data_IF_543620631791
#
_entry.id   IF_543620631791
#
_cell.length_a   1.000
_cell.length_b   1.000
_cell.length_c   1.000
_cell.angle_alpha   90.00
_cell.angle_beta   90.00
_cell.angle_gamma   90.00
#
_symmetry.space_group_name_H-M   'P 1'
#
loop_
_entity.id
_entity.type
_entity.pdbx_description
1 polymer ?
#
# COMPACT_ATOMS: atom_id res chain seq x y z
N UNK A 1 -18.96 84.64 -11.48
CA UNK A 1 -17.57 84.94 -11.96
C UNK A 1 -16.72 83.58 -11.28
N UNK A 2 -15.44 82.95 -11.77
CA UNK A 2 -14.43 82.07 -11.37
C UNK A 2 -14.74 80.82 -10.75
N UNK A 3 -15.17 79.54 -11.31
CA UNK A 3 -13.64 78.71 -11.63
C UNK A 3 -12.41 78.40 -10.31
N UNK A 4 -12.61 77.03 -10.42
CA UNK A 4 -11.47 76.28 -10.49
C UNK A 4 -12.33 74.85 -10.61
N UNK A 5 -12.04 74.47 -12.04
CA UNK A 5 -11.60 72.96 -12.34
C UNK A 5 -10.82 71.99 -11.70
N UNK A 6 -10.39 71.10 -11.19
CA UNK A 6 -9.56 70.05 -11.01
C UNK A 6 -10.15 68.72 -11.04
N UNK A 7 -10.17 68.54 -12.39
CA UNK A 7 -10.19 66.99 -12.75
C UNK A 7 -9.02 65.83 -12.05
N UNK A 8 -9.64 65.16 -11.21
CA UNK A 8 -9.02 64.04 -10.93
C UNK A 8 -9.75 62.80 -11.40
N UNK A 9 -8.80 61.91 -12.82
CA UNK A 9 -9.64 60.87 -13.37
C UNK A 9 -9.18 59.63 -12.32
N UNK A 10 -10.21 59.38 -11.72
CA UNK A 10 -9.62 57.69 -11.17
C UNK A 10 -10.37 56.84 -11.76
N UNK A 11 -9.33 55.76 -12.90
CA UNK A 11 -9.72 55.31 -13.85
C UNK A 11 -10.31 53.57 -12.54
N UNK A 12 -11.35 53.82 -13.15
CA UNK A 12 -12.16 52.78 -12.50
C UNK A 12 -12.47 51.56 -13.61
N UNK A 13 -11.06 50.78 -13.29
CA UNK A 13 -11.04 49.64 -14.01
C UNK A 13 -11.80 48.57 -13.52
N UNK A 14 -13.14 48.92 -13.77
CA UNK A 14 -14.05 47.17 -13.39
C UNK A 14 -13.21 46.18 -13.62
N UNK A 15 -12.74 45.53 -13.40
CA UNK A 15 -12.51 44.11 -13.25
C UNK A 15 -13.67 43.11 -13.43
N UNK A 16 -13.78 43.31 -14.81
CA UNK A 16 -15.29 42.04 -14.63
C UNK A 16 -14.48 40.85 -14.88
N UNK A 17 -14.47 39.92 -13.99
CA UNK A 17 -13.78 38.76 -14.01
C UNK A 17 -14.89 37.98 -14.57
N UNK A 18 -14.55 37.65 -15.54
CA UNK A 18 -15.16 36.23 -16.26
C UNK A 18 -15.75 35.11 -15.38
N UNK A 19 -17.29 34.82 -15.80
CA UNK A 19 -18.02 34.18 -14.82
C UNK A 19 -17.18 33.10 -14.96
N UNK A 20 -16.53 32.29 -15.80
CA UNK A 20 -15.24 31.37 -16.10
C UNK A 20 -14.54 31.58 -14.79
N UNK A 21 -13.46 32.73 -14.66
CA UNK A 21 -12.54 33.17 -13.45
C UNK A 21 -13.42 32.79 -12.29
N UNK A 22 -14.78 33.53 -12.37
CA UNK A 22 -15.21 33.26 -10.83
C UNK A 22 -15.64 31.91 -10.51
N UNK A 23 -15.59 30.97 -11.07
CA UNK A 23 -16.07 30.04 -11.06
C UNK A 23 -14.93 28.77 -10.71
N UNK A 24 -13.51 29.22 -11.46
CA UNK A 24 -12.38 28.77 -11.04
C UNK A 24 -11.49 29.54 -9.78
N UNK A 25 -12.35 30.58 -9.45
CA UNK A 25 -11.93 31.04 -8.22
C UNK A 25 -12.49 30.46 -7.00
N UNK A 26 -13.69 30.21 -7.08
CA UNK A 26 -14.57 29.46 -6.32
C UNK A 26 -14.29 28.07 -5.78
N UNK A 27 -13.96 27.43 -7.18
CA UNK A 27 -13.69 26.12 -6.86
C UNK A 27 -12.23 25.80 -6.01
N UNK A 28 -11.42 26.83 -5.84
CA UNK A 28 -9.94 26.78 -5.88
C UNK A 28 -10.10 26.77 -4.05
N UNK A 29 -10.99 27.73 -3.92
CA UNK A 29 -11.63 28.03 -2.62
C UNK A 29 -12.19 27.31 -1.42
N UNK A 30 -12.70 26.52 -2.56
CA UNK A 30 -13.60 25.30 -1.92
C UNK A 30 -12.93 24.33 -2.00
N UNK A 31 -11.67 23.82 -2.45
CA UNK A 31 -10.56 23.02 -2.55
C UNK A 31 -9.94 23.20 -1.40
N UNK A 32 -9.55 24.57 -0.64
CA UNK A 32 -8.53 24.70 0.25
C UNK A 32 -9.34 24.94 1.46
N UNK A 33 -10.75 25.16 1.37
CA UNK A 33 -11.98 24.90 2.58
C UNK A 33 -11.77 23.30 2.95
N UNK A 34 -11.92 22.70 2.15
CA UNK A 34 -12.41 21.03 2.12
C UNK A 34 -11.00 20.45 2.96
N UNK A 35 -9.80 21.29 2.33
CA UNK A 35 -7.83 20.68 3.30
C UNK A 35 -7.83 21.49 4.58
N UNK A 36 -8.10 22.21 4.38
CA UNK A 36 -8.00 22.58 5.80
C UNK A 36 -9.08 22.49 7.07
N UNK A 37 -10.53 21.37 6.19
CA UNK A 37 -11.48 20.79 7.15
C UNK A 37 -10.83 19.79 7.42
N UNK A 38 -9.84 18.88 5.82
CA UNK A 38 -9.37 17.80 6.62
C UNK A 38 -8.71 17.60 7.63
N UNK A 39 -7.77 18.54 7.53
CA UNK A 39 -6.62 19.11 8.94
C UNK A 39 -7.11 19.30 10.33
N UNK A 40 -8.09 19.74 10.53
CA UNK A 40 -8.74 20.00 11.61
C UNK A 40 -9.81 18.75 12.12
N UNK A 41 -10.07 17.71 11.07
CA UNK A 41 -10.84 16.39 11.88
C UNK A 41 -9.54 15.65 12.14
N UNK A 42 -8.57 15.64 11.71
CA UNK A 42 -7.82 14.79 11.88
C UNK A 42 -7.23 14.93 13.17
N UNK A 43 -6.91 16.12 13.83
CA UNK A 43 -6.26 16.87 15.15
C UNK A 43 -7.55 16.61 16.32
N UNK A 44 -8.81 16.51 15.74
CA UNK A 44 -9.96 16.15 16.88
C UNK A 44 -10.22 14.81 17.26
N UNK A 45 -9.86 13.55 16.28
CA UNK A 45 -9.36 12.24 16.69
C UNK A 45 -8.42 11.89 17.29
N UNK A 46 -7.54 12.33 17.29
CA UNK A 46 -6.50 12.41 18.13
C UNK A 46 -6.52 12.26 19.55
N UNK A 47 -7.39 13.36 20.28
CA UNK A 47 -7.80 14.14 21.68
C UNK A 47 -9.07 13.47 22.37
N UNK A 48 -9.90 12.56 21.41
CA UNK A 48 -11.23 12.53 21.98
C UNK A 48 -11.61 11.08 22.40
N UNK A 49 -11.09 10.06 22.87
CA UNK A 49 -11.85 8.50 22.95
C UNK A 49 -10.97 7.77 24.05
N UNK A 50 -11.60 8.32 25.15
CA UNK A 50 -11.37 8.14 26.50
C UNK A 50 -12.33 6.34 26.90
N UNK A 51 -11.61 5.29 26.10
CA UNK A 51 -12.14 3.89 26.52
C UNK A 51 -11.30 2.89 27.48
N UNK A 52 -12.12 2.67 28.81
CA UNK A 52 -11.81 2.38 29.78
C UNK A 52 -11.05 0.83 29.30
N UNK A 53 -10.13 0.03 29.44
CA UNK A 53 -9.91 -1.09 29.03
C UNK A 53 -10.11 -1.90 30.74
N UNK A 54 -10.80 -2.88 30.92
CA UNK A 54 -10.60 -4.01 32.12
C UNK A 54 -9.63 -4.74 31.71
N UNK A 55 -8.76 -4.59 32.57
CA UNK A 55 -7.14 -5.63 33.01
C UNK A 55 -8.48 -7.34 33.26
N UNK A 56 -7.59 -8.06 32.44
CA UNK A 56 -8.10 -9.78 32.80
C UNK A 56 -6.78 -10.54 32.90
N UNK A 57 -6.24 -10.68 33.79
CA UNK A 57 -5.31 -12.17 33.42
C UNK A 57 -4.74 -12.34 32.81
N UNK A 58 -3.34 -12.42 32.12
CA UNK A 58 -2.76 -13.22 31.57
C UNK A 58 -1.57 -14.25 32.18
N UNK A 59 -1.76 -15.33 32.68
CA UNK A 59 -0.94 -16.34 33.54
C UNK A 59 -0.46 -17.35 32.24
N UNK A 60 0.68 -17.69 32.52
CA UNK A 60 1.87 -18.16 31.74
C UNK A 60 1.62 -19.15 30.97
N UNK A 61 1.54 -19.84 29.57
CA UNK A 61 1.13 -21.10 28.99
C UNK A 61 2.59 -21.37 28.53
N UNK A 62 3.41 -22.41 29.10
CA UNK A 62 4.54 -23.36 28.61
C UNK A 62 4.28 -24.05 27.72
N UNK A 63 4.96 -23.83 26.52
CA UNK A 63 4.86 -24.64 25.02
C UNK A 63 5.79 -26.05 25.19
N UNK A 64 5.01 -26.73 25.93
CA UNK A 64 5.69 -27.74 25.73
C UNK A 64 6.33 -28.63 24.70
N UNK A 65 7.65 -29.00 24.43
CA UNK A 65 8.20 -30.06 23.07
C UNK A 65 7.37 -30.43 22.53
N UNK A 66 7.02 -31.12 21.45
CA UNK A 66 6.10 -32.07 20.83
C UNK A 66 7.37 -32.45 19.49
N UNK A 67 7.58 -33.39 19.40
CA UNK A 67 8.36 -33.73 18.40
C UNK A 67 7.69 -33.89 16.82
N UNK A 68 8.19 -33.83 15.75
CA UNK A 68 7.99 -33.34 14.32
C UNK A 68 8.11 -35.00 14.27
N UNK A 69 6.88 -35.49 14.02
CA UNK A 69 6.21 -36.14 13.01
C UNK A 69 5.57 -35.75 11.84
N UNK A 70 6.35 -36.55 10.27
CA UNK A 70 5.74 -36.04 9.76
C UNK A 70 4.37 -36.59 9.18
N UNK A 71 3.27 -35.05 9.19
CA UNK A 71 2.02 -36.37 9.46
C UNK A 71 1.55 -34.81 7.82
N UNK A 72 0.68 -35.83 7.06
CA UNK A 72 0.05 -35.63 5.75
C UNK A 72 -0.86 -34.09 6.64
N UNK A 73 -0.72 -32.71 5.77
CA UNK A 73 -1.17 -31.83 5.91
C UNK A 73 -2.38 -31.49 4.30
N UNK A 74 -3.59 -32.30 5.04
CA UNK A 74 -4.64 -32.05 4.04
C UNK A 74 -4.66 -30.45 3.48
N UNK A 75 -4.05 -30.38 1.69
CA UNK A 75 -4.14 -29.68 1.23
C UNK A 75 -5.33 -28.73 1.12
N UNK A 76 -5.11 -27.69 2.72
CA UNK A 76 -6.24 -26.41 2.44
C UNK A 76 -6.38 -25.74 1.12
N UNK A 77 -7.80 -25.50 0.99
CA UNK A 77 -8.04 -24.81 -0.56
C UNK A 77 -7.33 -25.27 -1.23
N UNK A 78 -7.90 -26.68 -2.19
CA UNK A 78 -6.83 -26.91 -3.56
C UNK A 78 -7.59 -26.13 -4.66
N UNK A 79 -6.82 -25.32 -5.43
CA UNK A 79 -7.78 -24.51 -6.43
C UNK A 79 -8.70 -24.82 -7.55
N UNK A 80 -9.19 -26.18 -7.42
CA UNK A 80 -10.23 -27.11 -8.21
C UNK A 80 -11.30 -26.90 -7.47
N UNK A 81 -11.25 -26.55 -6.28
CA UNK A 81 -12.36 -27.22 -5.71
C UNK A 81 -12.98 -25.67 -4.89
N UNK A 82 -12.15 -24.55 -5.77
CA UNK A 82 -12.63 -22.94 -5.11
C UNK A 82 -13.48 -22.60 -6.08
N UNK A 83 -14.65 -21.85 -5.20
CA UNK A 83 -16.03 -21.43 -5.96
C UNK A 83 -16.08 -20.09 -5.68
N UNK A 84 -15.49 -19.27 -6.21
CA UNK A 84 -16.06 -17.38 -5.87
C UNK A 84 -16.53 -17.30 -7.30
N UNK A 85 -17.68 -16.68 -7.29
CA UNK A 85 -18.41 -15.50 -8.28
C UNK A 85 -18.27 -14.21 -7.98
N UNK A 86 -18.63 -14.17 -6.82
CA UNK A 86 -18.98 -12.90 -5.79
C UNK A 86 -18.20 -12.01 -4.96
N UNK A 87 -17.78 -11.43 -4.36
CA UNK A 87 -16.66 -11.03 -3.19
C UNK A 87 -17.95 -9.41 -2.48
N UNK A 88 -17.58 -9.49 -1.33
CA UNK A 88 -18.44 -8.24 -0.32
C UNK A 88 -16.92 -7.44 0.13
N UNK A 89 -17.08 -6.18 -0.63
CA UNK A 89 -16.06 -5.37 -0.06
C UNK A 89 -16.98 -4.51 0.74
N UNK A 90 -16.02 -3.58 1.41
CA UNK A 90 -16.43 -2.56 2.60
C UNK A 90 -15.80 -1.58 1.67
N UNK A 91 -16.67 -0.30 1.78
CA UNK A 91 -16.19 0.77 1.08
C UNK A 91 -16.19 1.89 2.08
N UNK A 92 -15.47 1.95 2.84
CA UNK A 92 -15.07 2.70 3.92
C UNK A 92 -15.29 4.38 3.95
N UNK A 93 -15.16 4.76 2.96
CA UNK A 93 -15.61 6.84 2.66
C UNK A 93 -17.43 6.31 2.52
N UNK A 94 -18.21 6.03 2.04
CA UNK A 94 -19.57 5.42 2.06
C UNK A 94 -19.76 4.85 3.50
N UNK A 95 -19.38 4.16 4.03
CA UNK A 95 -19.53 3.25 5.44
C UNK A 95 -20.73 2.01 4.92
N UNK A 96 -20.38 1.24 4.02
CA UNK A 96 -21.25 0.09 3.38
C UNK A 96 -20.62 -0.62 2.81
N UNK A 97 -21.13 -1.82 2.49
CA UNK A 97 -20.83 -3.41 1.83
C UNK A 97 -21.17 -3.45 0.91
N UNK A 98 -20.40 -3.63 -0.59
CA UNK A 98 -20.93 -4.05 -1.82
C UNK A 98 -20.89 -5.22 -1.64
N UNK A 99 -21.23 -5.83 -2.79
CA UNK A 99 -21.44 -7.24 -3.62
C UNK A 99 -21.23 -6.96 -5.01
N UNK A 100 -19.68 -7.59 -5.25
CA UNK A 100 -19.65 -7.64 -6.90
C UNK A 100 -19.05 -8.95 -7.56
N UNK A 101 -19.73 -9.35 -8.84
CA UNK A 101 -18.66 -10.12 -9.42
C UNK A 101 -17.23 -9.89 -9.62
N UNK A 102 -16.60 -11.21 -8.85
CA UNK A 102 -15.42 -10.50 -8.98
C UNK A 102 -14.42 -10.19 -10.00
N UNK A 103 -14.52 -10.60 -10.48
CA UNK A 103 -13.99 -9.78 -12.35
C UNK A 103 -14.10 -8.04 -12.38
N UNK A 104 -15.19 -7.61 -11.87
CA UNK A 104 -15.14 -6.67 -12.20
C UNK A 104 -15.30 -5.75 -10.42
N UNK A 105 -14.76 -6.27 -9.44
CA UNK A 105 -13.79 -5.83 -8.17
C UNK A 105 -12.79 -5.88 -8.99
N UNK A 106 -12.31 -7.22 -9.49
CA UNK A 106 -10.22 -6.69 -9.71
C UNK A 106 -9.59 -5.73 -11.05
N UNK A 107 -10.98 -5.42 -11.92
CA UNK A 107 -10.75 -3.74 -12.85
C UNK A 107 -10.84 -2.87 -12.07
N UNK A 108 -11.73 -3.20 -10.80
CA UNK A 108 -11.47 -1.46 -9.82
C UNK A 108 -10.07 -1.68 -8.89
N UNK A 109 -9.71 -2.96 -8.73
CA UNK A 109 -8.55 -2.96 -8.21
C UNK A 109 -7.06 -2.23 -8.71
N UNK A 110 -6.93 -3.39 -10.20
CA UNK A 110 -5.76 -3.05 -10.89
C UNK A 110 -5.47 -1.65 -11.06
N UNK A 111 -6.91 -0.87 -11.45
CA UNK A 111 -6.80 0.50 -12.01
C UNK A 111 -6.85 1.29 -11.17
N UNK A 112 -6.40 0.85 -9.60
CA UNK A 112 -6.24 1.92 -8.65
C UNK A 112 -4.94 1.52 -8.07
N UNK A 113 -4.20 0.39 -8.03
CA UNK A 113 -3.50 -0.06 -7.61
C UNK A 113 -2.31 0.32 -8.85
N UNK A 114 -2.48 0.18 -10.22
CA UNK A 114 -1.27 0.32 -10.89
C UNK A 114 -1.66 0.97 -12.03
N UNK A 115 -0.55 2.20 -12.53
CA UNK A 115 -0.44 3.18 -13.34
C UNK A 115 -0.71 2.59 -14.45
N UNK A 116 -1.99 3.23 -15.13
CA UNK A 116 -2.83 2.39 -16.72
C UNK A 116 -2.04 2.55 -18.09
N UNK A 117 -0.74 3.34 -17.52
CA UNK A 117 0.27 3.44 -18.56
C UNK A 117 1.08 2.43 -18.58
N UNK A 118 1.53 1.49 -17.45
CA UNK A 118 1.97 0.34 -17.75
C UNK A 118 1.69 -0.57 -18.68
N UNK A 119 2.78 -1.57 -19.15
CA UNK A 119 2.71 -2.80 -20.13
C UNK A 119 1.73 -3.68 -19.58
N UNK A 120 1.10 -4.13 -20.62
CA UNK A 120 -0.47 -4.92 -20.57
C UNK A 120 0.19 -6.35 -20.19
N UNK A 121 1.13 -6.95 -19.74
CA UNK A 121 1.79 -7.63 -19.29
C UNK A 121 1.63 -7.65 -17.99
N UNK A 122 2.00 -6.51 -17.38
CA UNK A 122 2.61 -6.17 -16.02
C UNK A 122 1.25 -6.03 -15.62
N UNK A 123 -0.03 -5.38 -16.26
CA UNK A 123 -1.59 -5.36 -15.92
C UNK A 123 -1.97 -6.67 -15.55
N UNK A 124 -1.80 -7.63 -16.50
CA UNK A 124 -2.43 -8.98 -16.34
C UNK A 124 -1.33 -9.57 -15.41
N UNK A 125 -0.39 -9.56 -14.90
CA UNK A 125 0.20 -9.98 -13.42
C UNK A 125 -0.13 -9.86 -12.43
N UNK A 126 -0.62 -8.16 -12.79
CA UNK A 126 -1.29 -7.93 -11.37
C UNK A 126 -2.62 -8.39 -11.24
N UNK A 127 -3.52 -8.32 -12.41
CA UNK A 127 -5.06 -8.70 -12.34
C UNK A 127 -4.78 -10.66 -11.66
N UNK A 128 -3.48 -11.51 -12.33
CA UNK A 128 -3.98 -13.14 -11.46
C UNK A 128 -3.28 -12.41 -9.74
N UNK A 129 -2.42 -12.03 -9.58
CA UNK A 129 -2.26 -11.71 -8.26
C UNK A 129 -3.69 -11.10 -7.46
N UNK A 130 -3.67 -9.75 -7.78
CA UNK A 130 -5.06 -9.28 -6.98
C UNK A 130 -6.25 -10.03 -6.72
N UNK A 131 -6.45 -10.61 -7.87
CA UNK A 131 -7.59 -11.96 -7.82
C UNK A 131 -7.21 -12.92 -6.95
N UNK A 132 -5.67 -13.53 -6.49
CA UNK A 132 -5.61 -14.53 -5.75
C UNK A 132 -5.42 -14.01 -3.93
N UNK A 133 -5.68 -12.63 -4.11
CA UNK A 133 -5.42 -11.91 -2.64
C UNK A 133 -6.90 -12.22 -2.45
N UNK A 134 -7.48 -11.85 -3.56
CA UNK A 134 -9.15 -11.49 -3.02
C UNK A 134 -9.79 -12.99 -2.88
N UNK A 135 -9.71 -13.77 -3.52
CA UNK A 135 -9.81 -15.04 -3.23
C UNK A 135 -9.63 -15.66 -1.86
N UNK A 136 -7.91 -15.26 -1.54
CA UNK A 136 -7.55 -16.11 -0.35
C UNK A 136 -7.92 -15.06 0.99
N UNK A 137 -9.16 -14.35 1.05
CA UNK A 137 -9.47 -13.07 1.50
C UNK A 137 -10.99 -13.37 1.66
N UNK A 138 -11.83 -14.27 0.89
CA UNK A 138 -12.90 -14.52 0.85
C UNK A 138 -13.26 -15.41 2.05
N UNK A 139 -14.29 -15.25 2.83
CA UNK A 139 -14.76 -15.71 3.72
C UNK A 139 -15.40 -17.78 3.45
N UNK A 140 -15.66 -17.53 2.27
CA UNK A 140 -15.42 -18.45 1.61
C UNK A 140 -14.56 -20.11 2.01
N UNK A 141 -13.57 -19.62 1.87
CA UNK A 141 -12.61 -20.49 1.90
C UNK A 141 -12.12 -20.04 3.55
N UNK A 142 -12.16 -20.07 4.43
CA UNK A 142 -11.95 -19.47 5.67
C UNK A 142 -11.46 -18.20 6.08
N UNK A 143 -11.31 -16.98 5.15
CA UNK A 143 -10.72 -15.77 4.87
C UNK A 143 -11.43 -14.59 5.79
N UNK A 144 -11.43 -13.83 5.40
CA UNK A 144 -12.25 -12.45 6.16
C UNK A 144 -11.36 -11.20 6.07
N UNK A 145 -12.14 -9.64 6.06
CA UNK A 145 -11.01 -8.33 6.56
C UNK A 145 -11.76 -7.98 8.06
N UNK A 146 -10.77 -7.84 8.86
CA UNK A 146 -11.18 -7.55 10.73
C UNK A 146 -11.58 -5.95 10.30
N UNK A 147 -11.02 -5.38 9.44
CA UNK A 147 -11.54 -3.81 9.23
C UNK A 147 -12.67 -3.48 7.92
N UNK A 148 -13.40 -5.08 7.56
CA UNK A 148 -14.10 -4.84 6.67
C UNK A 148 -15.11 -4.88 6.55
N UNK A 149 -15.82 -4.40 8.30
CA UNK A 149 -17.23 -4.48 8.59
C UNK A 149 -18.49 -6.16 8.56
N UNK A 150 -17.45 -6.71 8.36
CA UNK A 150 -18.15 -8.32 8.29
C UNK A 150 -18.44 -8.62 6.43
N UNK A 151 -17.60 -8.18 6.25
CA UNK A 151 -16.99 -8.23 4.21
C UNK A 151 -16.03 -8.95 4.26
N UNK A 152 -15.97 -9.65 3.11
CA UNK A 152 -14.30 -9.86 2.91
C UNK A 152 -13.15 -9.17 3.17
N UNK A 153 -13.37 -8.41 2.32
CA UNK A 153 -11.82 -6.65 1.95
C UNK A 153 -12.51 -5.59 2.27
N UNK A 154 -11.57 -5.14 2.39
CA UNK A 154 -12.02 -3.17 2.55
C UNK A 154 -11.14 -2.23 1.64
N UNK A 155 -11.50 -1.65 1.01
CA UNK A 155 -11.24 -0.57 -0.19
C UNK A 155 -9.99 0.03 0.31
N UNK A 156 -9.11 -0.16 1.00
CA UNK A 156 -7.81 0.89 1.41
C UNK A 156 -6.37 -0.05 0.73
N UNK A 157 -5.23 0.23 1.54
CA UNK A 157 -3.89 -0.42 1.60
C UNK A 157 -3.93 -1.34 2.68
N UNK A 158 -4.81 -1.95 3.55
CA UNK A 158 -5.43 -2.80 4.64
C UNK A 158 -5.47 -4.03 3.71
N UNK A 159 -6.47 -4.02 2.31
CA UNK A 159 -6.71 -5.14 1.57
C UNK A 159 -6.09 -4.96 0.03
N UNK A 160 -7.11 -3.91 -0.29
CA UNK A 160 -6.34 -3.27 -1.49
C UNK A 160 -7.22 -1.97 -1.92
N UNK A 161 -6.35 -1.45 -2.98
CA UNK A 161 -7.27 0.21 -2.93
C UNK A 161 -8.14 -0.14 -4.32
N UNK A 162 -9.57 0.34 -4.15
CA UNK A 162 -10.79 -0.03 -4.76
C UNK A 162 -11.49 1.40 -4.97
N UNK A 163 -11.43 1.80 -6.72
CA UNK A 163 -12.35 2.41 -6.92
C UNK A 163 -13.23 1.90 -8.19
N UNK A 164 -14.73 2.32 -8.16
CA UNK A 164 -15.26 2.56 -9.01
C UNK A 164 -15.28 2.81 -10.31
N UNK A 165 -15.63 2.00 -11.53
CA UNK A 165 -15.62 2.16 -13.21
C UNK A 165 -15.61 3.86 -13.25
N UNK A 166 -16.67 4.46 -12.66
CA UNK A 166 -17.09 5.90 -12.83
C UNK A 166 -16.53 6.25 -11.96
N UNK A 167 -15.87 6.33 -11.15
CA UNK A 167 -14.93 7.01 -10.26
C UNK A 167 -13.46 7.10 -11.38
N UNK A 168 -12.91 5.78 -11.76
CA UNK A 168 -11.84 5.84 -12.49
C UNK A 168 -12.32 6.79 -13.50
N UNK A 169 -12.97 6.57 -14.69
CA UNK A 169 -13.42 7.00 -15.82
C UNK A 169 -13.32 8.67 -15.65
N UNK A 170 -14.16 9.02 -14.59
CA UNK A 170 -14.13 10.55 -14.45
C UNK A 170 -12.59 11.16 -13.79
N UNK A 171 -11.85 10.14 -12.95
CA UNK A 171 -10.16 10.66 -12.97
C UNK A 171 -9.47 10.83 -13.73
N UNK A 172 -9.64 9.98 -14.99
CA UNK A 172 -9.10 9.83 -16.48
C UNK A 172 -9.84 11.11 -17.24
N UNK A 173 -10.82 11.26 -17.38
CA UNK A 173 -11.45 12.50 -17.95
C UNK A 173 -11.31 11.82 -19.66
N UNK A 174 -11.32 12.41 -20.10
CA UNK A 174 -11.23 12.15 -21.80
C UNK A 174 -10.82 11.09 -22.41
N UNK A 175 -9.80 10.26 -21.87
CA UNK A 175 -9.19 9.12 -21.27
C UNK A 175 -10.26 8.09 -20.78
N UNK A 176 -10.89 8.36 -20.23
CA UNK A 176 -11.43 7.55 -19.42
C UNK A 176 -12.02 6.26 -19.75
N UNK A 177 -12.82 6.17 -21.05
CA UNK A 177 -13.22 4.93 -21.68
C UNK A 177 -12.14 4.26 -22.00
N UNK A 178 -10.84 4.63 -23.25
CA UNK A 178 -10.38 4.22 -23.33
C UNK A 178 -9.04 3.30 -22.35
N UNK A 179 -8.71 4.17 -21.42
CA UNK A 179 -8.14 3.89 -20.31
C UNK A 179 -9.21 1.99 -19.94
N UNK A 180 -10.10 2.10 -19.16
CA UNK A 180 -11.06 1.50 -18.96
C UNK A 180 -10.92 0.11 -19.79
N UNK A 181 -10.93 0.43 -21.08
CA UNK A 181 -11.03 -0.78 -21.87
C UNK A 181 -9.61 -1.67 -22.26
N UNK A 182 -8.29 -0.81 -21.73
CA UNK A 182 -7.04 -1.75 -21.15
C UNK A 182 -7.43 -2.43 -20.42
N UNK A 183 -7.75 -1.87 -19.23
CA UNK A 183 -7.99 -2.48 -17.80
C UNK A 183 -9.20 -4.10 -18.21
N UNK A 184 -10.28 -3.71 -18.78
CA UNK A 184 -10.96 -4.95 -18.90
C UNK A 184 -10.05 -5.79 -20.19
N UNK A 185 -9.25 -5.65 -21.15
CA UNK A 185 -8.42 -6.72 -21.80
C UNK A 185 -7.46 -7.42 -20.56
N UNK A 186 -7.01 -6.79 -20.08
CA UNK A 186 -5.97 -7.57 -18.50
C UNK A 186 -6.76 -8.23 -18.18
N UNK A 187 -7.53 -7.95 -17.30
CA UNK A 187 -8.57 -9.28 -16.50
C UNK A 187 -9.70 -10.39 -17.07
N UNK A 188 -10.09 -9.84 -18.57
CA UNK A 188 -10.46 -10.77 -19.59
C UNK A 188 -9.54 -11.74 -19.85
N UNK A 189 -8.08 -11.68 -20.50
CA UNK A 189 -7.43 -12.23 -20.74
C UNK A 189 -6.62 -13.24 -19.63
N UNK A 190 -7.20 -12.68 -18.42
CA UNK A 190 -6.28 -13.73 -16.95
C UNK A 190 -7.74 -14.07 -16.59
N UNK A 191 -8.55 -14.14 -16.78
CA UNK A 191 -9.96 -14.12 -16.14
C UNK A 191 -10.30 -15.92 -15.27
N UNK A 192 -10.47 -15.55 -14.11
CA UNK A 192 -10.56 -16.69 -13.16
C UNK A 192 -8.99 -17.66 -12.68
N UNK A 193 -7.80 -16.88 -13.53
CA UNK A 193 -6.40 -17.10 -13.08
C UNK A 193 -5.95 -16.90 -11.72
N UNK A 194 -5.48 -17.82 -11.15
CA UNK A 194 -5.17 -17.72 -9.59
C UNK A 194 -3.45 -18.09 -9.90
N UNK A 195 -2.92 -17.66 -8.33
CA UNK A 195 -1.44 -18.73 -8.29
C UNK A 195 -1.58 -19.66 -7.46
N UNK A 196 -1.29 -20.39 -7.53
CA UNK A 196 -1.13 -21.83 -6.59
C UNK A 196 0.43 -22.27 -5.97
N UNK A 197 0.72 -23.14 -4.89
CA UNK A 197 1.36 -23.50 -4.62
C UNK A 197 1.71 -24.81 -3.96
N UNK A 198 2.04 -26.42 -4.54
CA UNK A 198 1.45 -27.05 -4.57
C UNK A 198 0.44 -27.77 -4.58
N UNK A 199 -0.73 -27.22 -5.26
CA UNK A 199 -1.82 -27.08 -5.79
C UNK A 199 -2.96 -26.46 -4.91
N UNK A 200 -2.77 -26.02 -4.06
CA UNK A 200 -3.59 -25.05 -2.67
C UNK A 200 -3.25 -23.65 -3.48
N UNK A 201 -4.45 -22.59 -2.94
CA UNK A 201 -4.36 -21.47 -3.31
C UNK A 201 -2.73 -20.74 -2.89
N UNK A 202 -2.02 -19.86 -3.52
CA UNK A 202 -0.95 -18.97 -2.98
C UNK A 202 -1.70 -18.05 -2.23
N UNK A 203 -2.25 -18.07 -0.83
CA UNK A 203 -2.98 -17.08 0.01
C UNK A 203 -2.26 -15.73 0.18
N UNK A 204 -0.61 -15.48 0.13
CA UNK A 204 0.26 -14.47 0.36
C UNK A 204 0.39 -14.13 -1.06
N UNK A 205 -0.65 -13.59 -2.34
CA UNK A 205 0.14 -13.02 -3.37
C UNK A 205 0.02 -11.75 -3.13
N UNK A 206 0.71 -11.35 -2.19
CA UNK A 206 1.67 -9.94 -1.89
C UNK A 206 1.87 -8.91 -3.42
N UNK A 207 2.04 -7.90 -3.30
CA UNK A 207 2.20 -7.01 -4.21
C UNK A 207 2.81 -5.29 -3.80
N UNK A 208 3.77 -4.86 -3.76
CA UNK A 208 4.09 -3.32 -3.65
C UNK A 208 4.46 -2.50 -4.95
N UNK A 209 4.35 -1.23 -4.90
CA UNK A 209 5.46 -0.16 -5.49
C UNK A 209 6.33 -0.26 -6.20
N UNK A 210 7.35 -0.39 -5.54
CA UNK A 210 8.45 -0.59 -5.89
C UNK A 210 9.83 -1.06 -5.04
N UNK A 211 10.70 -1.62 -5.45
CA UNK A 211 11.57 -2.25 -4.54
C UNK A 211 13.00 -1.22 -4.57
N UNK A 212 13.87 -2.15 -3.57
CA UNK A 212 14.86 -1.24 -3.74
C UNK A 212 16.15 -2.22 -4.13
N UNK A 213 15.86 -2.80 -5.29
CA UNK A 213 16.65 -3.44 -6.29
C UNK A 213 16.40 -4.90 -6.02
N UNK A 214 15.82 -5.75 -4.82
CA UNK A 214 15.69 -6.79 -4.55
C UNK A 214 14.07 -6.66 -3.71
N UNK A 215 13.76 -8.28 -3.45
CA UNK A 215 12.17 -8.03 -2.84
C UNK A 215 12.33 -8.50 -1.79
N UNK A 216 12.12 -8.64 -0.37
CA UNK A 216 11.62 -9.47 1.09
C UNK A 216 11.50 -10.84 1.02
N UNK A 217 12.03 -11.67 2.07
CA UNK A 217 11.66 -12.77 2.31
C UNK A 217 10.14 -12.48 3.20
N UNK A 218 8.86 -13.33 3.10
CA UNK A 218 7.86 -13.12 3.89
C UNK A 218 8.14 -12.94 5.23
N UNK A 219 8.91 -13.60 5.91
CA UNK A 219 9.36 -13.88 7.43
C UNK A 219 10.34 -12.45 7.86
N UNK A 220 10.74 -11.57 7.28
CA UNK A 220 11.38 -10.56 7.27
C UNK A 220 10.52 -9.31 7.73
N UNK A 221 9.57 -9.56 6.99
CA UNK A 221 8.47 -7.86 6.72
C UNK A 221 6.81 -8.95 7.90
N UNK A 222 6.85 -9.90 7.69
CA UNK A 222 5.45 -10.63 8.50
C UNK A 222 6.16 -11.78 9.28
N UNK A 223 4.66 -12.31 9.58
CA UNK A 223 5.14 -13.54 10.69
C UNK A 223 5.62 -15.22 10.08
N UNK A 224 5.13 -14.89 8.89
CA UNK A 224 4.94 -16.64 8.34
C UNK A 224 5.94 -15.95 7.60
N UNK A 225 7.17 -17.65 7.29
CA UNK A 225 7.36 -17.87 5.72
C UNK A 225 6.77 -18.76 4.82
N UNK A 226 6.41 -17.90 3.49
CA UNK A 226 6.27 -18.72 3.13
C UNK A 226 7.34 -19.30 2.00
N UNK A 227 6.97 -20.22 0.95
CA UNK A 227 8.13 -20.71 0.28
C UNK A 227 8.32 -20.38 -0.98
N UNK A 228 7.18 -19.58 -1.65
CA UNK A 228 7.01 -18.75 -2.74
C UNK A 228 7.42 -17.27 -2.52
N UNK A 229 7.48 -16.63 -1.33
CA UNK A 229 7.21 -15.56 -1.30
C UNK A 229 9.26 -15.38 -0.72
N UNK A 230 10.07 -15.15 -1.49
CA UNK A 230 11.56 -15.74 -0.93
C UNK A 230 12.46 -13.87 -1.70
N UNK A 231 13.00 -13.43 -1.58
CA UNK A 231 13.72 -12.27 -1.98
C UNK A 231 14.48 -12.87 -3.15
N UNK A 232 14.15 -11.88 -4.28
CA UNK A 232 14.26 -12.17 -6.03
C UNK A 232 14.72 -10.79 -6.19
N UNK A 233 15.83 -10.62 -7.12
CA UNK A 233 16.27 -9.31 -8.03
C UNK A 233 15.11 -8.87 -8.48
N UNK A 234 15.11 -7.45 -8.62
CA UNK A 234 14.24 -6.74 -9.22
C UNK A 234 15.04 -5.54 -10.16
N UNK A 235 14.91 -5.48 -11.35
CA UNK A 235 15.50 -4.55 -11.97
C UNK A 235 14.46 -3.38 -12.46
N UNK A 236 15.17 -2.23 -13.16
CA UNK A 236 14.31 -1.26 -13.23
C UNK A 236 13.47 -0.31 -12.37
N UNK A 237 13.67 -0.40 -11.17
CA UNK A 237 12.76 0.34 -10.04
C UNK A 237 13.04 1.89 -10.23
N UNK A 238 14.54 1.95 -10.49
CA UNK A 238 15.23 3.30 -10.77
C UNK A 238 14.48 4.14 -11.44
N UNK A 239 13.67 3.42 -12.52
CA UNK A 239 12.60 4.57 -12.97
C UNK A 239 11.02 5.05 -12.47
N UNK A 240 11.40 4.26 -11.21
CA UNK A 240 9.88 4.58 -10.67
C UNK A 240 10.35 6.22 -9.86
N UNK A 241 9.13 6.97 -9.77
CA UNK A 241 9.36 8.84 -9.74
C UNK A 241 9.73 8.72 -8.12
N UNK A 242 8.92 7.62 -7.12
CA UNK A 242 9.55 7.29 -6.01
C UNK A 242 10.58 6.46 -5.52
N UNK A 243 11.34 6.00 -6.20
CA UNK A 243 12.43 5.02 -5.79
C UNK A 243 13.30 5.66 -4.80
N UNK A 244 13.12 6.82 -4.82
CA UNK A 244 13.99 7.18 -3.60
C UNK A 244 13.54 8.34 -2.72
N UNK A 245 13.21 8.40 -1.65
CA UNK A 245 12.75 9.43 -0.75
C UNK A 245 13.28 9.92 0.33
N UNK A 246 13.23 10.98 0.95
CA UNK A 246 13.84 12.00 1.91
C UNK A 246 12.93 12.27 2.94
N UNK A 247 12.83 11.78 4.25
CA UNK A 247 12.23 12.24 5.52
C UNK A 247 12.61 13.16 6.38
N UNK A 248 12.66 14.62 6.23
CA UNK A 248 13.24 15.56 7.23
C UNK A 248 12.61 15.25 8.59
N UNK A 249 13.29 15.26 9.58
CA UNK A 249 12.64 15.20 11.27
C UNK A 249 13.58 15.87 12.38
N UNK A 250 13.52 17.19 12.89
CA UNK A 250 14.13 17.34 14.34
C UNK A 250 14.70 15.76 15.20
N UNK A 251 15.92 16.62 15.56
CA UNK A 251 15.78 15.62 16.82
C UNK A 251 14.82 15.60 17.96
N UNK A 252 14.50 16.85 17.95
CA UNK A 252 13.03 16.80 18.98
C UNK A 252 11.83 15.69 18.69
N UNK A 253 11.27 15.91 17.90
CA UNK A 253 10.37 14.96 17.02
C UNK A 253 10.49 13.67 17.13
N UNK A 254 12.13 13.53 16.69
CA UNK A 254 12.51 11.85 16.62
C UNK A 254 12.48 11.40 18.21
N UNK A 255 12.84 11.90 19.00
CA UNK A 255 12.84 11.70 20.13
C UNK A 255 11.09 11.32 20.86
N UNK A 256 10.42 12.09 20.92
CA UNK A 256 9.61 12.55 21.16
C UNK A 256 8.74 10.69 20.57
N UNK A 257 8.50 10.66 19.52
CA UNK A 257 7.95 9.69 18.75
C UNK A 257 8.44 8.37 19.07
N UNK A 258 9.88 8.06 19.30
CA UNK A 258 10.35 7.27 19.45
C UNK A 258 10.18 6.79 21.47
N UNK A 259 10.08 7.55 22.03
CA UNK A 259 9.82 7.66 23.31
C UNK A 259 8.48 6.83 23.91
N UNK A 260 7.49 8.26 23.13
CA UNK A 260 6.09 7.68 23.14
C UNK A 260 5.28 6.13 22.84
N UNK A 261 6.05 6.21 21.85
CA UNK A 261 5.34 5.02 20.86
C UNK A 261 6.80 3.54 21.88
N UNK A 262 7.11 3.77 22.15
CA UNK A 262 8.37 2.47 22.26
C UNK A 262 8.98 2.38 23.92
N UNK A 263 8.97 3.64 24.26
CA UNK A 263 9.97 3.71 25.48
C UNK A 263 11.21 4.12 25.44
N UNK A 264 11.69 4.29 24.36
CA UNK A 264 13.29 4.03 23.75
C UNK A 264 14.18 4.90 25.28
N UNK A 265 13.54 5.89 25.75
CA UNK A 265 14.54 6.50 26.69
C UNK A 265 15.41 7.67 26.17
N UNK A 266 15.41 8.01 25.09
CA UNK A 266 16.32 8.80 24.25
C UNK A 266 15.97 10.16 24.71
N UNK A 267 17.47 10.50 24.89
CA UNK A 267 17.90 12.04 25.26
C UNK A 267 18.49 12.71 23.84
N UNK A 268 18.53 13.79 23.46
CA UNK A 268 19.16 14.98 22.58
C UNK A 268 20.98 14.67 22.54
N UNK A 269 21.13 14.62 24.16
CA UNK A 269 22.92 14.00 24.88
C UNK A 269 23.09 13.10 23.70
N UNK A 270 23.79 12.95 22.92
CA UNK A 270 25.29 11.64 21.83
C UNK A 270 23.53 11.30 21.78
N UNK A 271 22.71 11.54 20.52
CA UNK A 271 21.42 11.36 20.05
C UNK A 271 22.11 10.16 18.76
N UNK A 272 23.53 10.06 18.11
CA UNK A 272 23.95 9.29 17.03
C UNK A 272 24.50 8.42 18.24
N UNK A 273 24.60 7.63 19.22
CA UNK A 273 25.14 6.93 19.98
C UNK A 273 23.60 6.04 20.31
N UNK A 274 22.69 6.66 20.46
CA UNK A 274 21.49 5.96 20.69
C UNK A 274 20.58 5.75 19.59
N UNK A 275 20.97 5.63 18.12
CA UNK A 275 20.33 4.81 17.20
C UNK A 275 21.63 4.16 16.67
N UNK A 276 20.98 3.07 16.52
CA UNK A 276 21.75 1.98 15.49
C UNK A 276 21.38 0.90 14.69
N UNK A 277 21.28 0.74 13.63
CA UNK A 277 21.19 -0.52 12.58
C UNK A 277 22.13 -1.68 12.46
N UNK A 278 21.19 -2.47 13.75
CA UNK A 278 21.95 -3.76 14.16
C UNK A 278 22.24 -5.35 12.74
N UNK A 279 20.98 -5.16 12.37
CA UNK A 279 21.15 -5.65 10.98
C UNK A 279 19.82 -5.61 9.82
N UNK A 280 20.37 -5.89 8.64
CA UNK A 280 19.57 -5.82 7.13
C UNK A 280 18.79 -7.32 6.95
N UNK A 281 18.09 -7.67 6.42
CA UNK A 281 17.75 -8.53 5.48
C UNK A 281 18.70 -8.69 3.83
N UNK A 282 18.12 -9.89 3.24
CA UNK A 282 19.10 -10.18 2.12
C UNK A 282 18.15 -9.19 0.71
N UNK A 283 16.89 -8.79 1.15
CA UNK A 283 16.38 -7.78 0.67
C UNK A 283 16.98 -6.50 0.33
N UNK A 284 17.80 -5.86 1.61
CA UNK A 284 18.19 -4.87 2.06
C UNK A 284 17.76 -3.76 3.00
N UNK A 285 16.02 -4.07 3.68
CA UNK A 285 15.60 -3.90 4.60
C UNK A 285 16.78 -3.88 5.64
N UNK A 286 15.72 -2.34 6.57
CA UNK A 286 16.32 -2.71 8.03
C UNK A 286 15.82 -3.90 8.78
N UNK A 287 16.29 -4.93 9.31
CA UNK A 287 15.76 -6.00 9.79
C UNK A 287 15.54 -5.74 11.68
N UNK A 288 16.43 -5.27 12.12
CA UNK A 288 16.41 -4.51 13.32
C UNK A 288 17.16 -3.04 13.96
N UNK A 289 16.80 -2.56 14.06
CA UNK A 289 17.45 -1.13 14.92
C UNK A 289 16.82 -0.77 16.29
N UNK A 290 18.16 -0.24 17.17
CA UNK A 290 18.12 -0.01 18.39
C UNK A 290 17.89 1.76 18.48
N UNK A 291 17.07 1.84 18.80
CA UNK A 291 16.46 3.28 19.78
C UNK A 291 16.67 3.44 21.19
N UNK A 292 17.84 4.05 21.90
CA UNK A 292 18.19 3.87 23.15
C UNK A 292 18.07 2.83 23.85
N UNK A 293 16.99 2.28 24.43
CA UNK A 293 16.80 0.96 25.24
C UNK A 293 15.96 0.18 24.36
N UNK A 294 15.12 0.75 23.62
CA UNK A 294 14.72 -0.11 22.45
C UNK A 294 15.09 -0.70 21.06
N UNK A 295 14.22 -1.82 20.96
CA UNK A 295 15.18 -2.50 19.68
C UNK A 295 13.41 -2.91 18.88
N UNK A 296 13.53 -2.66 17.76
CA UNK A 296 12.36 -2.16 17.13
C UNK A 296 12.59 -3.20 15.51
N UNK A 297 11.76 -3.39 14.74
CA UNK A 297 12.03 -3.69 13.16
C UNK A 297 11.69 -2.78 12.52
N UNK A 298 12.34 -2.96 10.74
CA UNK A 298 12.36 -1.71 9.93
C UNK A 298 11.22 -1.25 9.85
N UNK A 299 10.38 -2.22 9.54
CA UNK A 299 8.91 -2.10 9.04
C UNK A 299 7.90 -1.19 10.25
N UNK A 300 8.26 -1.48 11.72
CA UNK A 300 8.04 -0.48 12.41
C UNK A 300 8.50 0.68 12.58
N UNK A 301 9.74 0.90 12.53
CA UNK A 301 10.88 2.41 11.85
C UNK A 301 9.99 3.03 11.34
N UNK A 302 9.39 2.18 9.95
CA UNK A 302 8.54 2.76 8.39
C UNK A 302 7.55 3.56 8.89
N UNK A 303 6.80 2.80 9.68
CA UNK A 303 5.03 3.22 9.91
C UNK A 303 5.25 4.70 10.85
N UNK A 304 6.37 4.63 11.92
CA UNK A 304 6.45 5.56 13.32
C UNK A 304 6.91 6.73 12.63
N UNK A 305 7.84 6.96 11.79
CA UNK A 305 8.34 7.87 11.08
C UNK A 305 7.78 8.21 9.54
N UNK A 306 6.83 7.37 9.27
CA UNK A 306 6.19 7.89 7.63
C UNK A 306 7.10 7.42 6.86
N UNK A 307 7.87 6.28 6.24
CA UNK A 307 8.83 5.94 5.44
C UNK A 307 7.87 5.82 4.28
N UNK A 308 8.67 5.57 3.52
CA UNK A 308 8.28 4.74 2.23
C UNK A 308 8.41 3.65 1.97
N UNK A 309 9.70 3.47 2.57
CA UNK A 309 9.97 1.91 2.74
C UNK A 309 10.46 1.36 4.03
N UNK A 310 11.26 0.07 4.50
CA UNK A 310 12.20 0.32 5.65
C UNK A 310 13.77 -0.45 5.16
N UNK A 311 13.93 -0.17 3.51
CA UNK A 311 14.71 0.21 3.34
C UNK A 311 15.60 1.91 2.96
N UNK A 312 16.20 2.20 4.93
CA UNK A 312 16.77 3.34 4.76
C UNK A 312 18.08 3.77 5.69
N UNK A 313 18.76 4.88 5.13
CA UNK A 313 19.70 6.04 5.72
C UNK A 313 19.60 6.42 6.75
N UNK A 314 19.86 6.71 7.71
CA UNK A 314 20.13 8.45 8.46
C UNK A 314 21.52 9.25 8.20
N UNK A 315 20.94 10.55 7.71
CA UNK A 315 21.78 11.36 7.75
C UNK A 315 21.85 12.50 8.77
N UNK A 316 22.76 12.73 9.70
CA UNK A 316 22.84 13.35 10.60
C UNK A 316 23.02 14.95 10.33
N UNK A 317 22.27 16.04 10.34
CA UNK A 317 22.50 17.10 10.81
C UNK A 317 22.85 18.04 12.26
N UNK A 318 23.37 19.48 11.90
CA UNK A 318 23.48 20.03 13.32
C UNK A 318 22.41 19.73 14.27
N UNK A 319 21.06 20.40 13.78
CA UNK A 319 19.89 20.42 14.48
C UNK A 319 18.57 19.08 14.59
N UNK A 320 18.88 18.51 12.90
CA UNK A 320 17.88 17.41 12.67
C UNK A 320 18.61 16.56 12.01
N UNK A 321 17.87 15.81 11.58
CA UNK A 321 18.78 14.40 10.93
C UNK A 321 17.66 14.30 9.42
N UNK A 322 17.88 14.27 8.65
CA UNK A 322 17.46 13.21 7.49
C UNK A 322 17.49 11.74 7.33
N UNK A 323 15.93 10.79 6.94
CA UNK A 323 16.24 9.81 6.69
C UNK A 323 15.78 9.42 5.24
N UNK A 324 16.96 8.82 4.54
CA UNK A 324 16.62 8.70 3.30
C UNK A 324 16.87 7.05 2.79
N UNK A 325 15.57 6.92 2.24
CA UNK A 325 14.56 5.56 1.82
C UNK A 325 14.88 5.84 0.38
N UNK A 326 14.97 4.02 0.10
CA UNK A 326 15.04 3.30 -1.29
C UNK A 326 13.45 2.36 -1.46
N UNK A 327 12.52 2.78 -2.67
CA UNK A 327 11.87 1.76 -2.87
C UNK A 327 10.43 2.23 -2.25
N UNK A 328 9.54 2.01 -2.65
CA UNK A 328 8.37 2.17 -1.84
C UNK A 328 7.53 1.14 -1.45
N UNK A 329 7.18 0.85 -0.63
CA UNK A 329 6.12 -0.27 -0.15
C UNK A 329 6.58 -1.48 1.04
N UNK A 330 6.46 -2.21 1.16
CA UNK A 330 6.44 -3.50 1.93
C UNK A 330 7.73 -4.50 1.22
N UNK A 331 8.03 -4.63 0.19
CA UNK A 331 9.16 -5.27 -0.40
C UNK A 331 9.08 -6.58 -0.77
N UNK A 332 7.57 -7.24 0.15
CA UNK A 332 7.77 -8.24 -0.40
C UNK A 332 6.51 -8.87 -1.88
N UNK A 333 7.01 -9.95 -2.45
CA UNK A 333 6.34 -10.68 -3.65
C UNK A 333 6.63 -9.73 -4.68
N UNK A 334 5.48 -9.44 -5.37
CA UNK A 334 5.65 -8.47 -6.91
C UNK A 334 5.69 -7.09 -6.53
N UNK A 335 6.70 -6.78 -7.22
CA UNK A 335 7.08 -4.88 -7.69
C UNK A 335 6.53 -4.98 -8.62
N UNK A 336 5.83 -3.96 -8.88
CA UNK A 336 4.72 -2.95 -9.67
C UNK A 336 5.73 -2.40 -10.97
N UNK A 337 6.95 -1.85 -10.30
CA UNK A 337 7.59 -1.40 -11.30
C UNK A 337 8.62 -2.54 -12.01
N UNK A 338 8.99 -3.54 -10.89
CA UNK A 338 9.94 -3.82 -11.69
C UNK A 338 9.04 -4.96 -12.40
N UNK A 339 7.64 -5.54 -12.73
CA UNK A 339 6.92 -6.12 -13.40
C UNK A 339 6.10 -5.36 -14.56
N UNK A 340 6.86 -3.94 -14.44
CA UNK A 340 6.25 -2.80 -15.71
C UNK A 340 7.69 -2.74 -16.52
N UNK A 341 9.30 -3.01 -15.78
CA UNK A 341 10.20 -3.30 -16.36
C UNK A 341 10.38 -4.64 -17.54
N UNK A 342 9.98 -5.78 -16.69
CA UNK A 342 10.38 -6.96 -17.21
C UNK A 342 8.90 -7.19 -18.50
N UNK A 343 7.67 -6.13 -18.40
CA UNK A 343 6.85 -6.47 -19.68
C UNK A 343 7.34 -5.31 -20.95
N UNK A 344 8.60 -4.73 -20.37
CA UNK A 344 9.40 -3.61 -21.22
C UNK A 344 10.36 -4.27 -22.20
N UNK A 345 10.79 -5.20 -21.62
CA UNK A 345 11.78 -6.15 -22.20
C UNK A 345 11.27 -7.33 -22.58
N UNK A 346 9.70 -7.51 -22.81
CA UNK A 346 9.00 -8.38 -24.03
C UNK A 346 8.43 -9.76 -22.79
N UNK A 347 8.85 -9.49 -21.60
CA UNK A 347 8.30 -10.94 -20.78
C UNK A 347 6.98 -11.03 -20.77
N UNK A 348 6.03 -12.13 -20.39
CA UNK A 348 4.40 -12.18 -20.55
C UNK A 348 4.09 -12.40 -18.86
N UNK A 349 2.93 -11.97 -18.56
CA UNK A 349 2.79 -12.24 -16.99
C UNK A 349 3.01 -13.54 -16.29
N UNK A 350 2.87 -14.32 -17.30
CA UNK A 350 3.36 -15.28 -16.68
C UNK A 350 5.07 -15.48 -15.93
N UNK A 351 6.16 -15.21 -17.27
CA UNK A 351 7.09 -14.88 -16.64
C UNK A 351 7.51 -13.90 -15.63
N UNK A 352 6.40 -12.75 -15.34
CA UNK A 352 6.66 -11.91 -14.17
C UNK A 352 6.36 -12.42 -12.83
N UNK A 353 5.11 -13.33 -13.08
CA UNK A 353 4.62 -13.64 -12.29
C UNK A 353 5.81 -15.17 -11.71
N UNK A 354 6.04 -15.86 -12.45
CA UNK A 354 7.10 -16.97 -11.89
C UNK A 354 8.49 -16.21 -11.55
N UNK A 355 8.51 -15.37 -11.59
CA UNK A 355 9.92 -14.38 -11.11
C UNK A 355 9.96 -13.91 -9.68
N UNK A 356 8.48 -13.26 -9.72
CA UNK A 356 8.03 -12.38 -8.11
C UNK A 356 8.00 -13.78 -7.01
N UNK A 357 7.33 -14.91 -7.49
CA UNK A 357 6.66 -16.04 -6.52
C UNK A 357 7.21 -17.30 -7.02
N UNK A 358 7.95 -17.31 -6.45
CA UNK A 358 8.98 -18.67 -6.62
C UNK A 358 8.32 -20.45 -6.43
N UNK A 359 8.73 -21.14 -7.59
CA UNK A 359 7.60 -22.54 -7.70
C UNK A 359 6.32 -21.99 -7.57
N UNK A 360 5.98 -21.28 -8.15
CA UNK A 360 4.01 -21.20 -8.23
C UNK A 360 3.60 -21.87 -9.38
N UNK A 361 2.32 -22.20 -9.63
CA UNK A 361 1.82 -22.57 -10.74
C UNK A 361 0.89 -21.55 -11.45
N UNK A 362 -0.03 -21.16 -12.03
CA UNK A 362 -0.87 -20.24 -12.44
C UNK A 362 -2.35 -21.76 -12.76
N UNK A 363 -3.24 -21.46 -11.65
CA UNK A 363 -4.57 -22.30 -11.92
C UNK A 363 -5.53 -21.64 -12.37
N UNK A 364 -6.55 -22.18 -12.85
CA UNK A 364 -7.79 -21.59 -12.97
C UNK A 364 -9.19 -22.07 -11.47
N UNK A 365 -9.85 -20.86 -11.11
CA UNK A 365 -10.91 -21.13 -9.89
C UNK A 365 -12.10 -21.63 -11.23
N UNK A 366 -13.57 -22.01 -10.08
CA UNK A 366 -14.74 -22.63 -10.67
C UNK A 366 -14.57 -23.04 -12.49
N UNK A 367 -13.37 -24.33 -12.29
CA UNK A 367 -13.13 -25.18 -13.28
C UNK A 367 -14.81 -26.29 -12.94
N UNK A 368 -15.56 -26.19 -14.30
CA UNK A 368 -16.39 -26.79 -14.36
C UNK A 368 -16.54 -28.68 -13.89
#
# INVERSE_FOLDING_TARGET
MRNLKNKIKLNAHSVSISEKMASQIISVLTFVALGVMFLLASTYFILGGNIKEKNNDISSFEIGKRDIKENKVAKKNLVEDIKVDTVKVYLTKQDRVVELPIEEYIKGVISSEMPINFEIEALKAQAVAARTYTVAHTKAIGGGCNKGNGSDLCDTTHCQVYLSKEEKIQMWGVKGESNWKKVEEAVNATKGQVLSYDGGLASGAYYFSTSSGKTENSEDVFVNALPYLRSVESKGEENAPRYKSVVPISYADFIEKANSEYNANMSLNNIKDQIKILERTDGGSIKSIKLGTATISGPKFRSLYGLNSANFEINYLDNDMEISCTGFGHGVGMSQWGANNMASEGKTYKDILQHYYTGINLEQINKK
#
